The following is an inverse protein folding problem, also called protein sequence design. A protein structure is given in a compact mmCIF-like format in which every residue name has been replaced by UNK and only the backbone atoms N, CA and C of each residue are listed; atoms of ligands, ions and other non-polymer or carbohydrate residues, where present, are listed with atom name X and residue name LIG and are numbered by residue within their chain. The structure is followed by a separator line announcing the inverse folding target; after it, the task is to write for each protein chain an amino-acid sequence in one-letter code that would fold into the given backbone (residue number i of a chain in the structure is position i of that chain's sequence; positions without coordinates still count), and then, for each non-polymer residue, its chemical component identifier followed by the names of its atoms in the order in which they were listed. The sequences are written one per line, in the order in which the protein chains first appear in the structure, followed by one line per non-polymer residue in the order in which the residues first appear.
data_IF_139101097533
#
_entry.id   IF_139101097533
#
_cell.length_a   1.000
_cell.length_b   1.000
_cell.length_c   1.000
_cell.angle_alpha   90.00
_cell.angle_beta   90.00
_cell.angle_gamma   90.00
#
_symmetry.space_group_name_H-M   'P 1'
#
loop_
_entity.id
_entity.type
_entity.pdbx_description
1 polymer ?
#
# COMPACT_ATOMS: atom_id res chain seq x y z
N UNK A 1 71.08 -26.80 28.39
CA UNK A 1 70.76 -25.52 27.76
C UNK A 1 70.55 -25.34 26.24
N UNK A 2 69.87 -24.56 25.95
CA UNK A 2 69.41 -24.65 24.05
C UNK A 2 68.06 -25.73 24.03
N UNK A 3 67.00 -25.67 23.93
CA UNK A 3 66.42 -24.06 22.84
C UNK A 3 65.41 -25.08 21.45
N UNK A 4 64.61 -25.87 21.71
CA UNK A 4 63.92 -26.06 20.55
C UNK A 4 62.64 -25.13 20.42
N UNK A 5 62.72 -24.62 19.29
CA UNK A 5 62.00 -23.61 18.58
C UNK A 5 60.50 -24.84 18.05
N UNK A 6 59.70 -23.83 18.67
CA UNK A 6 58.45 -24.04 18.38
C UNK A 6 57.81 -23.44 17.35
N UNK A 7 57.27 -24.01 15.97
CA UNK A 7 56.58 -23.37 14.96
C UNK A 7 55.47 -23.28 14.75
N UNK A 8 54.91 -22.35 15.33
CA UNK A 8 53.61 -21.43 15.57
C UNK A 8 52.96 -21.76 14.27
N UNK A 9 52.61 -22.70 13.28
CA UNK A 9 51.66 -22.86 11.98
C UNK A 9 50.49 -22.46 12.62
N UNK A 10 50.35 -21.06 11.40
CA UNK A 10 48.70 -20.38 12.56
C UNK A 10 48.02 -20.57 11.09
N UNK A 11 46.72 -21.65 11.58
CA UNK A 11 45.84 -21.83 10.29
C UNK A 11 44.99 -20.36 10.57
N UNK A 12 44.93 -20.11 9.46
CA UNK A 12 44.31 -19.28 8.90
C UNK A 12 43.11 -19.56 8.43
N UNK A 13 41.82 -19.87 9.03
CA UNK A 13 40.51 -20.42 8.87
C UNK A 13 39.74 -18.67 8.09
N UNK A 14 40.48 -19.10 6.69
CA UNK A 14 39.16 -18.72 5.35
C UNK A 14 37.85 -19.12 6.08
N UNK A 15 37.17 -17.96 6.27
CA UNK A 15 35.91 -18.00 6.27
C UNK A 15 35.18 -18.12 5.12
N UNK A 16 34.89 -18.76 4.28
CA UNK A 16 34.30 -19.14 2.95
C UNK A 16 32.51 -18.36 3.90
N UNK A 17 32.65 -16.74 3.97
CA UNK A 17 31.32 -16.39 3.53
C UNK A 17 30.86 -17.04 2.09
N UNK A 18 29.67 -17.99 2.22
CA UNK A 18 28.78 -18.49 1.64
C UNK A 18 27.94 -17.44 1.16
N UNK A 19 27.65 -16.61 0.01
CA UNK A 19 27.00 -15.69 -0.53
C UNK A 19 25.85 -15.78 -0.21
N UNK A 20 24.85 -15.85 0.63
CA UNK A 20 23.27 -16.26 0.68
C UNK A 20 23.17 -15.82 -0.88
N UNK A 21 22.33 -16.29 -2.10
CA UNK A 21 22.26 -15.37 -2.98
C UNK A 21 20.79 -14.46 -2.14
N UNK A 22 20.51 -13.34 -2.00
CA UNK A 22 19.68 -12.84 -1.90
C UNK A 22 18.40 -13.20 -2.72
N UNK A 23 17.48 -13.94 -2.05
CA UNK A 23 16.12 -13.99 -2.93
C UNK A 23 15.70 -13.39 -3.57
N UNK A 24 15.45 -12.81 -4.66
CA UNK A 24 14.97 -12.15 -5.77
C UNK A 24 13.49 -13.27 -5.38
N UNK A 25 12.78 -12.68 -4.80
CA UNK A 25 11.16 -13.07 -4.36
C UNK A 25 10.87 -12.74 -5.89
N UNK A 26 10.76 -13.40 -6.57
CA UNK A 26 10.37 -13.29 -8.00
C UNK A 26 9.01 -13.47 -8.23
N UNK A 27 7.59 -12.20 -8.52
CA UNK A 27 6.68 -12.53 -8.63
C UNK A 27 5.72 -14.09 -8.87
N UNK A 28 6.69 -14.70 -9.55
CA UNK A 28 5.96 -15.93 -10.04
C UNK A 28 5.97 -17.26 -8.74
N UNK A 29 6.76 -17.21 -7.27
CA UNK A 29 6.16 -17.35 -6.14
C UNK A 29 5.06 -17.50 -5.98
N UNK A 30 4.50 -16.07 -5.97
CA UNK A 30 2.56 -15.27 -5.45
C UNK A 30 1.84 -16.48 -6.46
N UNK A 31 2.05 -16.35 -7.57
CA UNK A 31 1.17 -16.58 -8.44
C UNK A 31 0.30 -18.22 -8.24
N UNK A 32 1.15 -19.04 -7.74
CA UNK A 32 0.85 -20.28 -7.19
C UNK A 32 0.17 -20.85 -5.77
N UNK A 33 0.53 -19.51 -4.91
CA UNK A 33 -0.60 -19.65 -3.79
C UNK A 33 -1.65 -18.79 -3.89
N UNK A 34 -1.88 -17.62 -5.30
CA UNK A 34 -2.89 -17.04 -5.38
C UNK A 34 -4.33 -17.97 -5.80
N UNK A 35 -4.13 -19.20 -6.63
CA UNK A 35 -5.26 -19.54 -6.94
C UNK A 35 -6.27 -20.50 -5.57
N UNK A 36 -5.68 -20.87 -4.23
CA UNK A 36 -6.01 -21.78 -3.20
C UNK A 36 -6.96 -21.08 -2.66
N UNK A 37 -7.57 -19.99 -2.70
CA UNK A 37 -7.90 -18.61 -1.78
C UNK A 37 -9.32 -19.02 -1.47
N UNK A 38 -10.10 -19.63 -2.54
CA UNK A 38 -11.53 -20.46 -2.51
C UNK A 38 -11.57 -21.67 -2.23
N UNK A 39 -10.30 -22.41 -2.18
CA UNK A 39 -10.76 -23.40 -1.40
C UNK A 39 -10.07 -24.16 -0.58
N UNK A 40 -8.99 -22.96 0.39
CA UNK A 40 -8.58 -23.10 1.82
C UNK A 40 -8.40 -21.39 1.92
N UNK A 41 -9.41 -20.82 2.46
CA UNK A 41 -9.53 -20.13 3.15
C UNK A 41 -8.73 -19.79 4.57
N UNK A 42 -7.64 -20.13 4.17
CA UNK A 42 -7.04 -20.52 6.03
C UNK A 42 -6.72 -18.94 6.38
N UNK A 43 -7.30 -18.59 7.35
CA UNK A 43 -7.26 -17.52 8.18
C UNK A 43 -5.98 -16.85 8.39
N UNK A 44 -4.90 -17.48 8.14
CA UNK A 44 -3.92 -16.88 8.11
C UNK A 44 -2.97 -16.59 6.94
N UNK A 45 -2.93 -16.64 6.15
CA UNK A 45 -2.84 -16.35 4.04
C UNK A 45 -3.32 -15.22 4.26
N UNK A 46 -4.39 -14.65 4.31
CA UNK A 46 -5.33 -13.75 4.44
C UNK A 46 -4.81 -12.42 5.46
N UNK A 47 -4.40 -12.97 6.36
CA UNK A 47 -4.12 -12.10 7.30
C UNK A 47 -2.71 -11.44 7.16
N UNK A 48 -2.24 -12.43 6.73
CA UNK A 48 -0.09 -12.27 6.20
C UNK A 48 -0.29 -11.45 5.34
N UNK A 49 -1.12 -11.18 4.33
CA UNK A 49 -1.13 -10.58 3.19
C UNK A 49 -1.72 -9.38 3.94
N UNK A 50 -2.60 -8.95 4.27
CA UNK A 50 -3.28 -7.79 4.61
C UNK A 50 -2.07 -6.94 5.38
N UNK A 51 -1.90 -7.67 6.90
CA UNK A 51 -0.63 -7.16 7.58
C UNK A 51 0.32 -6.67 6.42
N UNK A 52 1.18 -7.34 6.09
CA UNK A 52 1.51 -6.97 5.06
C UNK A 52 1.94 -6.34 3.95
N UNK A 53 0.68 -6.19 3.52
CA UNK A 53 0.48 -4.94 2.70
C UNK A 53 0.00 -3.73 3.51
N UNK A 54 -0.13 -3.49 4.66
CA UNK A 54 -0.20 -2.37 4.82
C UNK A 54 0.71 -2.28 5.67
N UNK A 55 1.58 -2.68 6.14
CA UNK A 55 3.03 -2.31 6.70
C UNK A 55 3.51 -1.91 5.49
N UNK A 56 3.71 -2.42 4.36
CA UNK A 56 4.61 -1.51 3.37
C UNK A 56 3.60 -0.38 2.57
N UNK A 57 2.27 -0.35 2.99
CA UNK A 57 1.86 1.21 2.66
C UNK A 57 2.10 2.07 3.60
N UNK A 58 2.02 2.02 5.08
CA UNK A 58 2.18 2.69 6.29
C UNK A 58 3.30 3.41 5.66
N UNK A 59 4.64 2.29 5.90
CA UNK A 59 5.86 2.66 5.50
C UNK A 59 6.27 3.72 4.87
N UNK A 60 5.42 3.55 3.72
CA UNK A 60 5.98 4.13 2.06
C UNK A 60 4.86 5.59 2.24
N UNK A 61 4.00 5.81 2.63
CA UNK A 61 2.96 6.69 3.16
C UNK A 61 3.94 7.82 4.19
N UNK A 62 4.37 7.53 5.41
CA UNK A 62 4.60 8.10 6.09
C UNK A 62 6.35 8.36 5.60
N UNK A 63 6.79 7.77 4.33
CA UNK A 63 7.86 8.34 3.91
C UNK A 63 7.57 10.02 3.51
N UNK A 64 5.97 9.66 2.74
CA UNK A 64 5.70 11.17 1.85
C UNK A 64 5.40 12.15 2.40
N UNK A 65 4.40 12.08 3.53
CA UNK A 65 3.69 12.58 4.70
C UNK A 65 4.56 13.33 5.09
N UNK A 66 6.13 12.69 5.65
CA UNK A 66 7.01 13.25 6.48
C UNK A 66 8.15 13.59 6.04
N UNK A 67 7.70 14.50 4.02
CA UNK A 67 8.73 14.91 3.68
C UNK A 67 9.04 16.10 3.12
N UNK A 68 9.74 16.77 2.64
CA UNK A 68 10.09 17.95 1.97
C UNK A 68 9.08 19.45 2.53
N UNK A 69 9.53 20.33 2.97
CA UNK A 69 9.01 21.70 2.86
C UNK A 69 8.99 22.39 1.61
N UNK A 70 8.12 22.58 1.38
CA UNK A 70 7.96 22.93 -0.14
C UNK A 70 8.08 24.53 -0.73
N UNK A 71 7.95 25.13 1.14
CA UNK A 71 8.56 26.80 0.97
C UNK A 71 9.98 26.52 0.49
N UNK A 72 10.59 25.66 0.75
CA UNK A 72 12.26 26.01 0.36
C UNK A 72 12.34 25.43 -0.58
N UNK A 73 11.47 24.50 -1.77
CA UNK A 73 11.61 24.62 -3.00
C UNK A 73 11.76 25.84 -4.18
N UNK A 74 10.75 27.15 -3.29
CA UNK A 74 10.22 28.04 -4.72
C UNK A 74 11.91 28.49 -4.77
N UNK A 75 12.68 28.83 -3.40
CA UNK A 75 13.68 29.82 -3.74
C UNK A 75 15.01 28.60 -4.73
N UNK A 76 15.03 27.32 -4.84
CA UNK A 76 15.87 27.11 -6.33
C UNK A 76 15.89 27.29 -7.15
N UNK A 77 16.42 27.24 -8.20
CA UNK A 77 16.89 27.23 -9.80
C UNK A 77 15.97 25.97 -9.83
N UNK A 78 15.54 26.47 -11.05
CA UNK A 78 14.19 25.61 -12.05
C UNK A 78 14.59 24.17 -11.93
N UNK A 79 15.99 23.87 -12.51
CA UNK A 79 16.55 22.34 -12.73
C UNK A 79 16.16 22.02 -11.17
N UNK A 80 16.64 22.69 -10.47
CA UNK A 80 16.69 21.72 -8.82
C UNK A 80 15.43 21.32 -8.65
N UNK A 81 14.13 22.41 -8.53
CA UNK A 81 12.76 22.21 -8.27
C UNK A 81 12.07 21.11 -9.04
N UNK A 82 12.00 20.70 -10.33
CA UNK A 82 12.05 19.96 -11.70
C UNK A 82 12.40 18.45 -10.85
N UNK A 83 13.72 18.04 -10.41
CA UNK A 83 14.48 17.30 -10.13
C UNK A 83 13.96 16.71 -8.47
N UNK A 84 12.97 18.09 -7.47
CA UNK A 84 12.87 17.28 -6.41
C UNK A 84 11.58 17.18 -6.42
N UNK A 85 10.69 17.72 -7.46
CA UNK A 85 9.34 17.46 -7.63
C UNK A 85 9.31 16.16 -8.72
N UNK A 86 9.80 16.06 -9.51
CA UNK A 86 9.74 14.32 -10.03
C UNK A 86 9.77 13.57 -8.91
N UNK A 87 11.16 13.61 -8.23
CA UNK A 87 11.29 12.54 -7.30
C UNK A 87 10.07 11.91 -6.20
N UNK A 88 9.65 13.60 -5.65
CA UNK A 88 8.38 13.61 -4.97
C UNK A 88 7.09 13.13 -5.36
N UNK A 89 7.16 12.82 -6.56
CA UNK A 89 6.22 12.08 -7.76
C UNK A 89 6.10 11.20 -7.91
N UNK A 90 7.16 10.56 -7.92
CA UNK A 90 7.58 9.42 -8.22
C UNK A 90 7.27 8.16 -7.18
N UNK A 91 7.92 9.11 -5.89
CA UNK A 91 7.24 8.18 -4.72
C UNK A 91 6.02 8.00 -4.19
N UNK A 92 5.44 9.11 -4.44
CA UNK A 92 3.64 9.12 -4.99
C UNK A 92 2.75 8.50 -5.68
N UNK A 93 3.38 8.23 -6.78
CA UNK A 93 3.54 7.10 -7.71
C UNK A 93 3.65 5.63 -7.41
N UNK A 94 4.63 5.67 -6.91
CA UNK A 94 5.14 4.58 -5.84
C UNK A 94 3.91 3.95 -4.57
N UNK A 95 2.89 4.83 -4.08
CA UNK A 95 1.91 4.48 -3.45
C UNK A 95 1.01 3.87 -4.17
N UNK A 96 0.53 4.42 -5.66
CA UNK A 96 -0.54 3.57 -5.83
C UNK A 96 -0.74 2.21 -6.36
N UNK A 97 0.11 1.84 -6.76
CA UNK A 97 0.16 -0.01 -6.35
C UNK A 97 0.06 -0.42 -5.34
N UNK A 98 0.71 -0.31 -4.19
CA UNK A 98 0.08 -0.09 -2.49
C UNK A 98 -0.82 -0.37 -2.32
N UNK A 99 -1.71 0.74 -2.54
CA UNK A 99 -3.36 0.97 -1.98
C UNK A 99 -3.67 -0.02 -2.80
N UNK A 100 -3.34 -0.30 -4.03
CA UNK A 100 -4.40 -1.18 -5.27
C UNK A 100 -4.30 -2.21 -4.56
N UNK A 101 -3.22 -3.10 -3.29
CA UNK A 101 -3.44 -4.36 -3.05
C UNK A 101 -4.42 -4.27 -1.72
N UNK A 102 -4.75 -3.25 -1.40
CA UNK A 102 -5.35 -3.18 -0.04
C UNK A 102 -6.78 -2.62 -0.45
N UNK A 103 -7.11 -1.63 -1.12
CA UNK A 103 -8.36 -1.13 -1.72
C UNK A 103 -9.52 -1.38 -2.92
N UNK A 104 -10.61 -1.33 -3.30
CA UNK A 104 -11.47 -2.14 -4.35
C UNK A 104 -11.05 -1.75 -5.28
N UNK A 105 -11.95 -2.69 -6.07
CA UNK A 105 -11.39 -3.09 -7.80
C UNK A 105 -11.37 -1.42 -8.45
N UNK A 106 -10.60 -1.77 -9.72
CA UNK A 106 -10.93 -0.72 -10.76
C UNK A 106 -11.13 -1.22 -12.10
N UNK A 107 -11.95 -0.44 -12.91
CA UNK A 107 -11.82 -0.86 -14.14
C UNK A 107 -10.50 -0.63 -15.02
N UNK A 108 -9.62 -0.18 -14.60
CA UNK A 108 -8.52 -0.11 -15.15
C UNK A 108 -7.34 -0.18 -14.06
N UNK A 109 -6.00 -0.47 -14.18
CA UNK A 109 -4.78 -0.17 -13.44
C UNK A 109 -5.05 1.29 -12.79
N UNK A 110 -4.78 1.81 -11.93
CA UNK A 110 -4.76 2.86 -11.35
C UNK A 110 -5.63 4.18 -11.39
N UNK A 111 -6.59 3.94 -10.82
CA UNK A 111 -8.23 4.44 -11.05
C UNK A 111 -8.77 5.40 -10.08
N UNK A 112 -8.42 5.97 -9.14
CA UNK A 112 -8.40 6.01 -7.91
C UNK A 112 -9.53 6.68 -7.98
N UNK A 113 -10.41 7.85 -8.98
CA UNK A 113 -11.98 8.70 -8.70
C UNK A 113 -12.64 7.43 -8.45
N UNK A 114 -13.03 5.81 -9.47
CA UNK A 114 -13.47 4.84 -9.21
C UNK A 114 -13.80 4.70 -8.18
N UNK A 115 -12.83 4.53 -7.17
CA UNK A 115 -12.87 3.87 -6.20
C UNK A 115 -13.57 4.40 -4.93
N UNK A 116 -13.54 6.05 -4.84
CA UNK A 116 -13.88 6.96 -4.17
C UNK A 116 -15.51 6.87 -4.34
N UNK A 117 -15.75 6.85 -5.97
CA UNK A 117 -17.84 6.51 -6.50
C UNK A 117 -17.85 4.90 -5.68
N UNK A 118 -17.01 3.61 -5.48
CA UNK A 118 -17.20 2.78 -5.14
C UNK A 118 -17.43 3.19 -3.55
N UNK A 119 -17.11 3.23 -3.10
CA UNK A 119 -17.00 3.73 -1.77
C UNK A 119 -18.29 4.72 -1.20
N UNK A 120 -17.89 5.87 -1.76
CA UNK A 120 -19.43 6.82 -1.81
C UNK A 120 -20.46 5.89 -1.60
N UNK A 121 -20.99 5.52 -2.79
CA UNK A 121 -22.14 4.91 -3.24
C UNK A 121 -22.50 3.32 -2.66
N UNK A 122 -21.63 2.96 -1.78
CA UNK A 122 -21.96 1.58 -0.89
C UNK A 122 -21.92 0.14 -1.93
N UNK A 123 -21.24 0.77 -3.41
CA UNK A 123 -21.01 -0.24 -4.09
C UNK A 123 -19.92 -1.70 -3.99
N UNK A 124 -20.45 -2.66 -4.68
CA UNK A 124 -19.45 -4.20 -4.16
C UNK A 124 -19.31 -4.29 -5.52
N UNK A 125 -18.35 -4.20 -5.99
CA UNK A 125 -17.99 -4.88 -7.81
C UNK A 125 -16.97 -6.38 -7.37
N UNK A 126 -17.67 -6.88 -7.88
CA UNK A 126 -17.30 -8.55 -8.36
C UNK A 126 -16.26 -8.68 -8.48
N UNK A 127 -15.62 -9.47 -8.02
CA UNK A 127 -14.19 -9.54 -9.21
C UNK A 127 -14.25 -10.21 -10.54
N UNK A 128 -13.44 -10.15 -11.11
CA UNK A 128 -13.86 -10.05 -12.56
C UNK A 128 -12.95 -11.30 -13.30
N UNK A 129 -11.60 -11.84 -12.24
CA UNK A 129 -11.01 -13.25 -12.17
C UNK A 129 -11.18 -14.05 -11.05
N UNK A 130 -9.87 -15.10 -11.13
CA UNK A 130 -10.52 -15.82 -9.91
C UNK A 130 -8.89 -15.36 -8.95
N UNK A 131 -7.85 -14.40 -9.48
CA UNK A 131 -7.22 -14.03 -8.67
C UNK A 131 -7.57 -13.62 -7.61
N UNK A 132 -6.98 -13.99 -5.90
CA UNK A 132 -6.60 -13.74 -4.88
C UNK A 132 -7.06 -12.29 -4.75
N UNK A 133 -6.21 -11.62 -5.17
CA UNK A 133 -5.85 -10.56 -4.37
C UNK A 133 -7.44 -9.64 -5.05
N UNK A 134 -7.87 -9.62 -6.20
CA UNK A 134 -9.18 -9.09 -6.28
C UNK A 134 -10.48 -9.95 -5.41
N UNK A 135 -10.33 -11.20 -5.13
CA UNK A 135 -11.15 -11.18 -4.16
C UNK A 135 -11.20 -10.69 -2.67
N UNK A 136 -9.86 -10.60 -2.37
CA UNK A 136 -9.32 -10.25 -1.33
C UNK A 136 -9.64 -8.93 -1.02
N UNK A 137 -9.98 -7.63 -2.30
CA UNK A 137 -10.32 -6.57 -2.73
C UNK A 137 -11.46 -6.37 -2.22
N UNK A 138 -12.24 -7.11 -2.47
CA UNK A 138 -13.66 -7.14 -2.54
C UNK A 138 -14.63 -7.63 -0.96
N UNK A 139 -13.70 -8.69 -0.70
CA UNK A 139 -14.12 -9.12 0.64
C UNK A 139 -13.67 -7.84 2.11
N UNK A 140 -12.73 -6.86 1.60
CA UNK A 140 -11.94 -5.54 2.37
C UNK A 140 -13.65 -4.56 2.17
N UNK A 141 -13.47 -4.08 0.67
CA UNK A 141 -14.14 -3.22 0.79
C UNK A 141 -15.46 -3.48 0.93
N UNK A 142 -16.05 -4.79 0.80
CA UNK A 142 -17.21 -4.98 1.85
C UNK A 142 -17.25 -4.98 3.60
N UNK A 143 -15.93 -5.32 3.96
CA UNK A 143 -16.60 -4.66 5.21
C UNK A 143 -16.12 -3.58 5.99
N UNK A 144 -15.78 -2.29 4.70
CA UNK A 144 -15.62 -1.36 5.12
C UNK A 144 -17.27 -0.52 4.77
N UNK A 145 -17.48 -1.12 3.74
CA UNK A 145 -19.31 -0.04 3.77
C UNK A 145 -19.90 -0.83 4.51
N UNK A 146 -19.60 -2.18 5.49
CA UNK A 146 -20.71 -2.79 6.19
C UNK A 146 -20.48 -1.87 7.72
N UNK A 147 -19.10 -1.71 7.76
CA UNK A 147 -19.04 -1.18 9.20
C UNK A 147 -19.48 0.15 9.63
N UNK A 148 -20.23 0.34 10.83
CA UNK A 148 -21.24 1.16 11.39
C UNK A 148 -20.64 2.64 11.27
N UNK A 149 -18.98 2.43 11.40
CA UNK A 149 -18.34 3.45 12.11
C UNK A 149 -17.93 4.72 11.02
N UNK A 150 -18.32 4.59 9.79
CA UNK A 150 -18.36 5.24 8.81
C UNK A 150 -16.95 5.44 8.06
N UNK A 151 -16.32 3.66 8.02
CA UNK A 151 -15.22 3.18 7.72
C UNK A 151 -15.05 3.66 5.66
N UNK A 152 -15.79 3.29 5.16
CA UNK A 152 -15.89 3.93 3.91
C UNK A 152 -16.08 5.33 3.62
N UNK A 153 -16.60 5.83 4.23
CA UNK A 153 -16.48 7.35 4.08
C UNK A 153 -14.88 8.00 4.47
N UNK A 154 -14.64 7.15 5.48
CA UNK A 154 -13.12 7.58 5.99
C UNK A 154 -12.03 7.62 4.87
N UNK A 155 -12.27 6.77 4.40
CA UNK A 155 -11.43 5.64 2.97
C UNK A 155 -11.47 6.64 2.09
N UNK A 156 -12.55 6.96 1.79
CA UNK A 156 -12.98 7.78 0.53
C UNK A 156 -12.17 9.62 0.52
N UNK A 157 -12.33 10.12 1.82
CA UNK A 157 -11.79 11.04 2.17
C UNK A 157 -10.57 11.02 2.00
N UNK A 158 -9.65 9.91 2.27
CA UNK A 158 -8.02 9.65 2.36
C UNK A 158 -8.20 9.70 0.58
N UNK A 159 -8.31 8.86 0.01
CA UNK A 159 -8.55 8.78 -1.64
C UNK A 159 -8.40 9.92 -2.14
N UNK A 160 -9.48 11.15 -2.12
CA UNK A 160 -9.45 12.07 -2.37
C UNK A 160 -8.47 13.00 -2.19
N UNK A 161 -7.92 13.27 -0.77
CA UNK A 161 -7.25 14.36 -0.30
C UNK A 161 -5.50 13.56 -0.91
N UNK A 162 -5.35 12.27 -1.05
CA UNK A 162 -4.13 11.33 -1.95
C UNK A 162 -4.21 12.10 -3.14
N UNK A 163 -5.77 12.17 -4.42
CA UNK A 163 -5.37 12.46 -6.03
C UNK A 163 -5.31 13.97 -6.04
N UNK A 164 -6.15 14.89 -4.85
CA UNK A 164 -5.29 16.02 -5.23
C UNK A 164 -4.36 16.36 -4.69
N UNK A 165 -3.63 15.96 -3.93
CA UNK A 165 -2.20 16.21 -3.79
C UNK A 165 -1.25 15.57 -5.12
N UNK A 166 -1.58 14.62 -5.02
CA UNK A 166 -0.54 13.84 -6.84
C UNK A 166 -0.82 14.45 -7.91
N UNK A 167 -2.23 14.84 -8.49
CA UNK A 167 -2.75 15.98 -8.85
C UNK A 167 -2.09 17.28 -8.97
N UNK A 168 -1.64 17.73 -7.50
CA UNK A 168 -1.58 19.12 -7.55
C UNK A 168 0.26 19.28 -7.75
N UNK A 169 0.58 17.68 -7.71
CA UNK A 169 2.66 17.68 -7.40
C UNK A 169 2.69 17.38 -8.72
N UNK A 170 1.55 16.60 -9.93
CA UNK A 170 2.25 16.42 -11.04
C UNK A 170 1.69 17.98 -11.74
N UNK A 171 0.96 18.68 -11.27
CA UNK A 171 1.23 19.89 -12.34
C UNK A 171 2.08 21.10 -11.72
N UNK A 172 2.67 21.12 -10.59
CA UNK A 172 3.81 21.60 -10.17
C UNK A 172 5.35 21.36 -11.11
N UNK A 173 4.95 19.76 -10.84
CA UNK A 173 6.43 19.31 -11.80
C UNK A 173 6.09 19.57 -12.92
N UNK A 174 5.15 19.79 -13.65
CA UNK A 174 5.50 20.41 -15.48
C UNK A 174 5.45 21.80 -15.31
N UNK A 175 4.84 22.49 -14.66
CA UNK A 175 5.24 24.32 -14.75
C UNK A 175 5.97 24.66 -13.52
N UNK A 176 6.78 24.26 -12.84
CA UNK A 176 7.25 24.27 -11.71
C UNK A 176 6.30 24.79 -10.54
N UNK A 177 7.21 25.51 -9.35
CA UNK A 177 6.69 25.81 -8.45
C UNK A 177 6.34 26.98 -7.99
N UNK A 178 5.62 27.72 -7.42
CA UNK A 178 4.82 29.29 -6.87
C UNK A 178 4.90 29.16 -5.62
N UNK A 179 5.20 30.14 -4.61
CA UNK A 179 4.90 30.40 -3.17
C UNK A 179 3.59 29.76 -2.71
N UNK A 180 2.26 30.13 -3.50
CA UNK A 180 1.14 29.67 -3.64
C UNK A 180 0.74 28.16 -3.76
N UNK A 181 1.55 27.60 -4.83
CA UNK A 181 1.73 26.01 -4.92
C UNK A 181 1.97 25.11 -3.90
N UNK A 182 3.29 25.46 -2.79
CA UNK A 182 4.18 25.43 -1.77
C UNK A 182 3.21 25.57 -0.85
N UNK A 183 2.05 26.46 -0.56
CA UNK A 183 1.32 26.17 0.48
C UNK A 183 0.32 25.41 0.22
N UNK A 184 -0.64 25.21 -0.82
CA UNK A 184 -0.97 23.92 -1.24
C UNK A 184 -0.71 22.84 -1.15
N UNK A 185 0.77 22.28 -1.65
CA UNK A 185 1.19 21.25 -1.85
C UNK A 185 1.22 20.95 -0.09
N UNK A 186 1.78 22.03 0.57
CA UNK A 186 2.08 21.55 1.77
C UNK A 186 0.67 21.06 2.98
N UNK A 187 -0.21 22.06 2.59
CA UNK A 187 -2.11 21.27 2.86
C UNK A 187 -2.41 20.11 2.83
N UNK A 188 -2.33 20.01 1.57
CA UNK A 188 -2.94 18.91 0.81
C UNK A 188 -1.80 17.61 1.59
N UNK A 189 -0.47 17.55 1.62
CA UNK A 189 -0.09 16.69 2.40
C UNK A 189 0.09 16.32 3.66
N UNK A 190 -0.15 17.52 4.14
CA UNK A 190 -0.74 17.58 5.66
C UNK A 190 -2.31 16.92 5.64
N UNK A 191 -3.10 17.39 4.58
CA UNK A 191 -4.68 16.78 5.14
C UNK A 191 -4.27 15.07 4.35
N UNK A 192 -3.79 15.00 3.58
CA UNK A 192 -3.17 13.17 3.36
C UNK A 192 -2.73 12.17 4.75
N UNK A 193 -1.68 12.93 5.61
CA UNK A 193 -1.76 12.86 6.31
C UNK A 193 -2.40 12.23 7.77
N UNK A 194 -3.40 13.63 7.37
CA UNK A 194 -4.41 13.61 8.35
C UNK A 194 -5.71 12.00 8.51
N UNK A 195 -6.04 12.57 6.63
CA UNK A 195 -6.77 11.54 6.60
C UNK A 195 -6.51 9.67 6.67
N UNK A 196 -5.34 9.51 6.68
CA UNK A 196 -4.58 8.61 6.74
C UNK A 196 -4.41 7.68 7.96
N UNK A 197 -4.47 8.18 9.17
CA UNK A 197 -4.09 8.10 10.37
C UNK A 197 -5.49 8.50 11.04
N UNK A 198 -6.55 8.88 10.62
CA UNK A 198 -8.22 8.60 10.62
C UNK A 198 -9.16 7.31 10.01
N UNK A 199 -8.39 7.63 8.71
CA UNK A 199 -8.95 5.88 8.09
C UNK A 199 -8.46 4.44 8.59
N UNK A 200 -6.85 4.61 7.56
CA UNK A 200 -6.30 3.18 7.56
C UNK A 200 -5.92 2.68 8.91
N UNK A 201 -4.88 3.59 9.66
CA UNK A 201 -4.69 3.19 11.22
C UNK A 201 -5.08 2.70 12.38
N UNK A 202 -6.57 3.08 12.04
CA UNK A 202 -8.10 2.87 12.58
C UNK A 202 -8.45 1.83 12.08
N UNK A 203 -8.48 1.34 10.73
CA UNK A 203 -8.70 0.21 10.71
C UNK A 203 -7.67 -0.63 10.66
N UNK A 204 -6.69 -0.53 10.59
CA UNK A 204 -5.14 -1.49 10.81
C UNK A 204 -5.35 -2.45 12.16
N UNK A 205 -5.44 -1.12 13.42
CA UNK A 205 -5.69 -0.96 14.67
C UNK A 205 -6.60 -2.63 14.92
N UNK A 206 -7.83 -2.17 14.46
CA UNK A 206 -9.41 -3.07 14.18
C UNK A 206 -9.61 -4.37 13.91
N UNK A 207 -9.36 -4.11 12.70
CA UNK A 207 -9.17 -5.42 11.53
C UNK A 207 -7.70 -6.51 10.97
N UNK A 208 -6.73 -5.37 11.54
CA UNK A 208 -5.60 -6.80 10.76
C UNK A 208 -4.79 -7.10 12.65
N UNK A 209 -4.74 -5.86 13.83
CA UNK A 209 -4.33 -6.84 14.73
C UNK A 209 -5.14 -6.78 16.38
N UNK A 210 -6.54 -5.98 16.42
CA UNK A 210 -7.88 -6.90 17.21
C UNK A 210 -8.28 -8.17 16.94
N UNK A 211 -8.22 -8.58 15.55
CA UNK A 211 -8.70 -9.48 15.33
C UNK A 211 -10.48 -9.54 15.02
N UNK A 212 -11.03 -8.45 15.77
CA UNK A 212 -12.70 -8.62 16.00
C UNK A 212 -13.35 -8.58 14.00
N UNK A 213 -12.74 -8.51 12.94
CA UNK A 213 -12.77 -8.80 11.46
C UNK A 213 -12.36 -9.44 11.04
N UNK A 214 -11.70 -11.08 11.73
CA UNK A 214 -11.24 -11.86 11.40
C UNK A 214 -12.08 -13.11 10.68
N UNK A 215 -13.27 -13.15 11.24
CA UNK A 215 -14.40 -13.91 10.55
C UNK A 215 -15.16 -13.07 9.80
N UNK A 216 -14.97 -11.78 9.83
CA UNK A 216 -15.61 -11.00 8.91
C UNK A 216 -15.73 -11.19 7.19
N UNK A 217 -13.99 -10.36 7.68
CA UNK A 217 -12.88 -11.01 6.11
C UNK A 217 -13.14 -12.24 5.80
N UNK A 218 -12.91 -13.18 6.48
CA UNK A 218 -13.14 -14.71 5.94
C UNK A 218 -14.69 -14.89 5.00
N UNK A 219 -15.82 -14.60 6.18
CA UNK A 219 -17.00 -14.78 5.57
C UNK A 219 -17.11 -13.80 4.12
N UNK A 220 -16.15 -12.29 3.94
CA UNK A 220 -16.65 -11.60 2.74
C UNK A 220 -15.48 -12.26 1.61
N UNK A 221 -14.52 -12.85 2.26
CA UNK A 221 -13.89 -14.05 0.78
C UNK A 221 -14.56 -15.14 0.37
N UNK A 222 -15.52 -15.88 1.34
CA UNK A 222 -16.32 -17.05 0.55
C UNK A 222 -17.17 -16.50 0.12
N UNK A 223 -18.30 -15.28 0.02
CA UNK A 223 -18.97 -14.73 -0.56
C UNK A 223 -18.57 -14.02 -1.58
N UNK A 224 -16.94 -13.59 -1.82
CA UNK A 224 -16.63 -12.93 -3.14
C UNK A 224 -16.46 -13.96 -4.32
N UNK A 225 -15.29 -15.58 -3.54
CA UNK A 225 -15.32 -16.59 -4.21
C UNK A 225 -17.23 -17.11 -4.81
N UNK A 226 -17.58 -17.29 -3.92
CA UNK A 226 -19.62 -17.78 -4.66
C UNK A 226 -19.58 -17.26 -5.50
N UNK A 227 -18.97 -15.97 -6.12
CA UNK A 227 -20.21 -15.42 -7.30
C UNK A 227 -21.10 -14.33 -6.62
N UNK A 228 -21.71 -13.69 -7.81
CA UNK A 228 -22.90 -13.33 -7.76
C UNK A 228 -24.17 -14.08 -7.62
N UNK A 229 -24.91 -14.30 -6.70
CA UNK A 229 -26.25 -15.08 -6.96
C UNK A 229 -26.81 -15.48 -8.48
N UNK A 230 -26.35 -15.88 -8.91
CA UNK A 230 -27.71 -15.86 -10.62
C UNK A 230 -28.29 -15.98 -9.76
N UNK A 231 -29.16 -14.44 -10.19
CA UNK A 231 -30.72 -14.32 -10.42
C UNK A 231 -31.40 -14.98 -11.48
N UNK A 232 -31.92 -16.58 -11.06
CA UNK A 232 -32.56 -17.00 -11.62
C UNK A 232 -33.69 -16.18 -11.67
N UNK A 233 -34.12 -15.62 -13.14
CA UNK A 233 -35.17 -15.31 -14.13
C UNK A 233 -36.37 -16.32 -14.28
#
# INVERSE_FOLDING_TARGET
MTGIRARVMGLVAISLLVAVPAAADTFDTFEEAERDICTSAEDAAVFTYFRDSYYDLDKNLLAVTGGSRYDRLVALPKEKQAERLAFDHDRVQGLIPRMGRLFPRMNRPLDIPPMIKQLKDGAIWQPLSDHHTEILRVAFTRLLIQAEDGAATKMAAFLEAFDDYENKLLDAKADGITAEDAQVLSYLRGEVASRYRDSLRFLAKDVIFAGEFREKMVAGVQVACAGPAEEKE
#
